data_IF_222465349132
#
_entry.id   IF_222465349132
#
_cell.length_a   1.000
_cell.length_b   1.000
_cell.length_c   1.000
_cell.angle_alpha   90.00
_cell.angle_beta   90.00
_cell.angle_gamma   90.00
#
_symmetry.space_group_name_H-M   'P 1'
#
loop_
_entity.id
_entity.type
_entity.pdbx_description
1 polymer ?
#
# COMPACT_ATOMS: atom_id res chain seq x y z
N UNK A 1 -11.20 -21.48 1.58
CA UNK A 1 -10.05 -20.75 2.73
C UNK A 1 -10.53 -20.05 3.91
N UNK A 2 -11.37 -20.29 5.27
CA UNK A 2 -11.78 -19.16 5.87
C UNK A 2 -11.30 -18.31 6.68
N UNK A 3 -10.42 -17.43 5.79
CA UNK A 3 -9.56 -15.94 6.41
C UNK A 3 -10.24 -15.37 6.86
N UNK A 4 -9.96 -14.34 7.94
CA UNK A 4 -10.51 -12.95 8.12
C UNK A 4 -9.87 -12.19 7.27
N UNK A 5 -11.20 -11.43 6.67
CA UNK A 5 -10.91 -10.42 6.33
C UNK A 5 -11.10 -8.85 6.74
N UNK A 6 -10.54 -7.57 5.78
CA UNK A 6 -11.39 -6.34 6.45
C UNK A 6 -12.48 -6.32 6.75
N UNK A 7 -13.62 -6.41 5.72
CA UNK A 7 -14.89 -6.60 6.27
C UNK A 7 -15.10 -7.28 7.68
N UNK A 8 -14.51 -7.84 8.26
CA UNK A 8 -14.94 -8.52 9.29
C UNK A 8 -14.43 -7.94 10.94
N UNK A 9 -13.95 -7.14 10.68
CA UNK A 9 -13.53 -6.08 12.00
C UNK A 9 -13.94 -4.87 12.14
N UNK A 10 -13.84 -3.98 12.39
CA UNK A 10 -14.13 -2.56 13.06
C UNK A 10 -13.00 -1.60 12.95
N UNK A 11 -12.93 -0.81 11.58
CA UNK A 11 -11.42 -0.05 11.52
C UNK A 11 -12.04 1.38 11.56
N UNK A 12 -12.90 1.51 12.19
CA UNK A 12 -13.72 3.31 12.35
C UNK A 12 -12.41 3.95 12.71
N UNK A 13 -11.85 4.93 12.44
CA UNK A 13 -11.45 5.54 13.31
C UNK A 13 -9.90 5.56 13.33
N UNK A 14 -9.00 4.19 13.51
CA UNK A 14 -8.35 2.87 13.47
C UNK A 14 -7.02 3.67 12.41
N UNK A 15 -5.82 3.21 13.28
CA UNK A 15 -4.29 3.13 11.83
C UNK A 15 -4.80 1.80 11.63
N UNK A 16 -4.71 1.81 9.90
CA UNK A 16 -4.86 0.36 9.10
C UNK A 16 -3.60 0.74 8.10
N UNK A 17 -2.56 -0.74 8.48
CA UNK A 17 -1.65 -0.65 7.83
C UNK A 17 -1.74 -1.50 6.81
N UNK A 18 -2.20 -0.89 5.55
CA UNK A 18 -1.95 -1.91 4.29
C UNK A 18 -0.70 -2.44 3.56
N UNK A 19 -0.80 -3.13 3.43
CA UNK A 19 0.40 -4.00 2.59
C UNK A 19 -0.53 -4.40 1.41
N UNK A 20 0.19 -3.20 0.04
CA UNK A 20 0.00 -3.41 -0.94
C UNK A 20 0.71 -3.92 -2.25
N UNK A 21 0.43 -4.24 -3.49
CA UNK A 21 1.70 -4.37 -4.34
C UNK A 21 1.60 -3.34 -5.40
N UNK A 22 2.14 -2.37 -5.20
CA UNK A 22 2.92 -1.34 -5.92
C UNK A 22 4.01 -1.69 -6.92
N UNK A 23 4.58 -2.76 -6.84
CA UNK A 23 5.63 -2.95 -7.44
C UNK A 23 5.25 -2.80 -9.13
N UNK A 24 5.32 -1.72 -9.65
CA UNK A 24 4.68 -1.36 -11.24
C UNK A 24 6.20 -0.84 -11.92
N UNK A 25 6.19 -1.26 -13.00
CA UNK A 25 6.69 -0.54 -14.15
C UNK A 25 7.04 0.76 -14.36
N UNK A 26 8.21 1.44 -14.04
CA UNK A 26 8.05 2.84 -13.95
C UNK A 26 9.66 3.20 -14.80
N UNK A 27 9.20 4.18 -16.00
CA UNK A 27 10.09 4.62 -16.71
C UNK A 27 10.01 5.72 -16.79
N UNK A 28 11.05 6.73 -17.07
CA UNK A 28 11.17 8.10 -16.93
C UNK A 28 9.97 9.06 -15.99
N UNK A 29 10.06 7.80 -14.69
CA UNK A 29 8.80 8.72 -13.97
C UNK A 29 7.31 8.56 -14.36
N UNK A 30 7.31 7.73 -15.15
CA UNK A 30 6.10 7.52 -15.77
C UNK A 30 5.31 6.20 -15.75
N UNK A 31 4.83 5.33 -14.56
CA UNK A 31 3.71 4.52 -14.57
C UNK A 31 3.40 3.57 -15.65
N UNK A 32 3.98 2.63 -16.42
CA UNK A 32 3.68 1.63 -17.59
C UNK A 32 2.51 1.12 -17.67
N UNK A 33 2.43 0.26 -16.34
CA UNK A 33 1.16 -0.47 -16.07
C UNK A 33 0.67 -0.22 -14.46
N UNK A 34 -0.47 0.14 -14.87
CA UNK A 34 -1.47 0.72 -13.47
C UNK A 34 -1.98 -0.73 -12.83
N UNK A 35 -2.25 -1.90 -13.50
CA UNK A 35 -3.21 -2.68 -12.75
C UNK A 35 -3.02 -3.38 -11.26
N UNK A 36 -1.63 -3.02 -10.80
CA UNK A 36 -1.69 -3.30 -9.82
C UNK A 36 -1.87 -2.62 -8.56
N UNK A 37 -1.70 -1.54 -9.18
CA UNK A 37 -2.28 0.03 -8.24
C UNK A 37 -3.81 -0.64 -8.28
N UNK A 38 -4.70 -0.61 -9.08
CA UNK A 38 -6.02 -0.68 -9.49
C UNK A 38 -6.43 -1.82 -8.93
N UNK A 39 -5.66 -2.99 -8.72
CA UNK A 39 -6.13 -4.01 -8.11
C UNK A 39 -6.16 -3.47 -6.73
N UNK A 40 -5.31 -2.61 -6.23
CA UNK A 40 -5.59 -2.81 -4.70
C UNK A 40 -6.72 -1.44 -4.13
N UNK A 41 -6.94 -0.81 -5.13
CA UNK A 41 -7.73 0.26 -5.22
C UNK A 41 -9.45 -0.10 -4.05
N UNK A 42 -10.32 -1.46 -4.58
CA UNK A 42 -11.27 -2.08 -3.42
C UNK A 42 -10.65 -2.10 -1.85
N UNK A 43 -9.63 -2.22 -1.32
CA UNK A 43 -9.41 -2.27 0.02
C UNK A 43 -9.10 -1.13 0.40
N UNK A 44 -8.19 -0.10 -0.37
CA UNK A 44 -8.20 0.82 0.01
C UNK A 44 -9.35 1.94 0.14
N UNK A 45 -10.22 2.07 -0.96
CA UNK A 45 -11.09 2.82 -1.21
C UNK A 45 -12.04 2.69 0.10
N UNK A 46 -12.32 1.10 0.33
CA UNK A 46 -13.23 0.31 1.48
C UNK A 46 -12.45 1.04 3.11
N UNK A 47 -11.27 1.04 2.95
CA UNK A 47 -11.05 1.73 4.54
C UNK A 47 -11.55 2.92 4.37
N UNK A 48 -11.65 3.92 3.44
CA UNK A 48 -11.77 5.58 3.37
C UNK A 48 -12.82 5.63 3.70
N UNK A 49 -13.86 4.94 3.46
CA UNK A 49 -15.52 4.72 3.55
C UNK A 49 -15.47 4.30 5.02
N UNK A 50 -15.22 3.69 5.63
CA UNK A 50 -15.18 3.56 7.16
C UNK A 50 -14.57 3.98 7.92
N UNK A 51 -14.01 5.38 7.39
CA UNK A 51 -13.72 6.20 8.28
C UNK A 51 -12.27 5.99 9.00
N UNK A 52 -11.19 4.81 8.19
CA UNK A 52 -9.82 4.63 8.62
C UNK A 52 -9.02 5.74 7.92
N UNK A 53 -7.81 6.14 9.22
CA UNK A 53 -6.45 6.55 8.81
C UNK A 53 -5.78 5.27 8.25
N UNK A 54 -5.73 5.73 6.44
CA UNK A 54 -4.70 4.23 5.58
C UNK A 54 -3.40 4.77 6.00
N UNK A 55 -2.78 3.96 6.18
CA UNK A 55 -1.59 3.65 5.95
C UNK A 55 -0.70 2.93 5.05
N UNK A 56 -0.51 3.11 3.96
CA UNK A 56 -0.30 1.94 2.53
C UNK A 56 1.22 1.92 2.58
N UNK A 57 1.72 0.77 2.49
CA UNK A 57 2.91 0.14 2.54
C UNK A 57 3.06 -0.95 1.28
N UNK A 58 4.59 -0.64 0.78
CA UNK A 58 4.42 -1.44 -0.72
C UNK A 58 6.50 -1.55 -0.74
N UNK A 59 6.21 -2.37 -1.93
CA UNK A 59 7.79 -2.22 -2.42
C UNK A 59 7.98 -1.92 -3.86
N UNK A 60 9.37 -1.21 -4.17
CA UNK A 60 9.11 -1.41 -5.70
C UNK A 60 10.62 -1.71 -6.32
N UNK A 61 11.00 -2.82 -6.81
CA UNK A 61 11.76 -3.47 -7.78
C UNK A 61 12.96 -3.60 -6.47
N UNK A 62 14.29 -4.03 -6.51
CA UNK A 62 15.08 -4.39 -5.95
C UNK A 62 16.37 -3.48 -5.16
N UNK A 63 16.24 -2.32 -4.70
CA UNK A 63 16.84 -1.55 -4.78
C UNK A 63 18.66 -1.81 -4.30
N UNK A 64 18.30 -2.78 -3.33
CA UNK A 64 19.36 -3.01 -2.30
C UNK A 64 20.51 -3.90 -3.28
N UNK A 65 19.95 -4.78 -4.08
CA UNK A 65 20.46 -6.14 -4.57
C UNK A 65 20.63 -5.16 -6.10
N UNK A 66 20.15 -4.43 -6.26
CA UNK A 66 20.69 -3.48 -7.53
C UNK A 66 21.88 -2.42 -7.43
N UNK A 67 22.29 -2.02 -6.67
CA UNK A 67 23.18 -1.48 -5.85
C UNK A 67 24.28 -2.25 -5.74
N UNK A 68 24.41 -3.43 -4.92
CA UNK A 68 25.61 -4.21 -5.13
C UNK A 68 25.94 -4.80 -6.38
N UNK A 69 25.08 -4.99 -7.84
CA UNK A 69 25.31 -5.21 -8.77
C UNK A 69 26.10 -4.19 -9.86
N UNK A 70 26.00 -3.28 -9.41
CA UNK A 70 26.44 -1.86 -9.84
C UNK A 70 27.44 -1.13 -9.55
N UNK A 71 27.38 -1.70 -8.05
CA UNK A 71 29.16 -1.28 -7.51
C UNK A 71 29.87 -2.60 -8.11
N UNK A 72 29.56 -4.08 -7.79
CA UNK A 72 30.60 -5.20 -8.35
C UNK A 72 31.02 -4.77 -9.89
N UNK A 73 29.85 -3.99 -10.78
CA UNK A 73 29.71 -4.03 -12.50
C UNK A 73 30.44 -2.13 -12.50
N UNK A 74 31.11 -1.48 -11.22
CA UNK A 74 31.47 0.20 -12.02
C UNK A 74 30.27 0.60 -12.89
N UNK A 75 29.26 0.31 -12.81
CA UNK A 75 28.00 1.03 -13.24
C UNK A 75 27.38 1.90 -11.90
N UNK A 76 26.94 3.12 -13.05
CA UNK A 76 25.81 4.37 -12.08
C UNK A 76 24.74 3.37 -11.31
N UNK A 77 24.50 3.80 -10.07
CA UNK A 77 23.07 3.43 -9.43
C UNK A 77 22.48 4.82 -9.06
N UNK A 78 20.93 4.71 -9.45
CA UNK A 78 20.39 5.84 -9.06
C UNK A 78 19.27 5.08 -8.09
N UNK A 79 19.28 5.85 -6.89
CA UNK A 79 18.39 5.12 -5.74
C UNK A 79 16.96 5.93 -6.47
N UNK A 80 16.42 6.79 -7.05
CA UNK A 80 15.54 7.91 -7.35
C UNK A 80 14.56 6.97 -8.20
N UNK A 81 15.36 5.99 -8.62
CA UNK A 81 14.61 5.09 -9.72
C UNK A 81 13.39 4.10 -9.00
N UNK A 82 14.20 3.93 -7.49
CA UNK A 82 12.80 2.89 -6.40
C UNK A 82 12.31 3.60 -5.81
N UNK A 83 11.80 4.76 -5.94
CA UNK A 83 10.88 5.55 -5.14
C UNK A 83 9.43 5.58 -5.48
N UNK A 84 8.65 5.12 -4.40
CA UNK A 84 7.02 5.16 -4.43
C UNK A 84 6.60 6.48 -4.81
N UNK A 85 7.15 7.91 -4.75
CA UNK A 85 6.67 9.23 -4.96
C UNK A 85 6.16 8.80 -6.51
N UNK A 86 6.03 8.34 -7.65
CA UNK A 86 5.37 8.22 -9.09
C UNK A 86 4.49 7.46 -8.48
N UNK A 87 3.85 6.43 -7.84
CA UNK A 87 2.83 5.87 -7.03
C UNK A 87 1.91 6.72 -6.38
N UNK A 88 2.94 7.86 -5.67
CA UNK A 88 1.54 8.95 -4.93
C UNK A 88 1.31 9.80 -5.67
N UNK A 89 2.01 10.34 -6.76
CA UNK A 89 1.36 11.32 -8.03
C UNK A 89 0.29 10.52 -8.34
N UNK A 90 0.14 9.40 -8.86
CA UNK A 90 -0.77 8.43 -9.57
C UNK A 90 -2.00 8.50 -8.59
N UNK A 91 -1.99 7.97 -7.16
CA UNK A 91 -3.01 8.01 -6.12
C UNK A 91 -3.62 8.97 -6.05
N UNK A 92 -2.49 10.37 -5.67
CA UNK A 92 -3.16 11.39 -5.63
C UNK A 92 -4.65 12.30 -6.68
N UNK A 93 -4.10 11.45 -7.74
CA UNK A 93 -4.87 12.11 -8.78
C UNK A 93 -5.99 11.25 -9.34
N UNK A 94 -6.05 10.06 -8.63
CA UNK A 94 -7.35 9.26 -8.66
C UNK A 94 -8.46 9.83 -8.30
N UNK A 95 -9.75 10.26 -9.13
CA UNK A 95 -11.18 10.42 -8.34
C UNK A 95 -11.68 10.22 -7.55
N UNK A 96 -11.32 8.53 -7.33
CA UNK A 96 -12.29 7.83 -6.32
C UNK A 96 -11.28 8.23 -5.15
N UNK A 97 -10.49 8.62 -4.86
CA UNK A 97 -9.74 9.11 -3.50
C UNK A 97 -9.76 10.42 -3.23
N UNK A 98 -10.42 11.14 -3.92
CA UNK A 98 -10.49 12.46 -4.33
C UNK A 98 -12.25 12.75 -3.22
N UNK A 99 -13.10 11.94 -4.15
CA UNK A 99 -14.48 12.42 -3.73
C UNK A 99 -15.27 10.92 -2.64
N UNK A 100 -13.93 10.31 -1.99
CA UNK A 100 -14.89 9.53 -1.02
C UNK A 100 -14.83 10.46 0.40
N UNK A 101 -16.05 10.66 0.62
CA UNK A 101 -17.12 11.05 2.38
C UNK A 101 -17.11 9.76 2.62
N UNK A 102 -16.27 9.80 4.00
CA UNK A 102 -16.29 9.36 5.00
C UNK A 102 -18.39 9.13 5.63
N UNK A 103 -18.25 7.79 5.60
CA UNK A 103 -20.42 7.38 5.99
C UNK A 103 -20.51 8.21 7.06
N UNK A 104 -21.36 9.34 6.67
CA UNK A 104 -21.42 10.29 7.28
C UNK A 104 -22.12 12.12 6.82
N UNK A 105 -21.48 12.24 5.79
CA UNK A 105 -21.28 12.79 4.26
C UNK A 105 -22.13 12.57 3.37
N UNK A 106 -22.95 12.79 2.72
CA UNK A 106 -23.23 12.59 1.39
C UNK A 106 -22.50 12.12 0.24
N UNK A 107 -22.85 10.84 -0.26
CA UNK A 107 -21.64 10.53 -1.42
C UNK A 107 -22.38 11.29 -2.57
N UNK A 108 -21.02 11.81 -3.22
CA UNK A 108 -21.21 12.40 -4.60
C UNK A 108 -21.14 11.30 -5.57
N UNK A 109 -22.57 11.52 -6.79
CA UNK A 109 -22.69 10.09 -7.70
C UNK A 109 -21.22 10.49 -8.98
N UNK A 110 -20.56 9.41 -9.14
CA UNK A 110 -19.92 9.82 -10.52
C UNK A 110 -20.06 9.38 -11.61
N UNK A 111 -20.63 9.99 -12.18
CA UNK A 111 -20.83 9.51 -14.08
C UNK A 111 -19.80 9.85 -14.43
N UNK A 112 -19.28 8.28 -15.40
CA UNK A 112 -18.41 8.02 -16.04
C UNK A 112 -18.13 8.69 -17.28
N UNK A 113 -17.33 9.19 -17.53
CA UNK A 113 -16.53 10.20 -18.84
C UNK A 113 -15.18 9.89 -19.24
N UNK A 114 -15.21 9.18 -19.78
CA UNK A 114 -13.47 9.05 -20.60
C UNK A 114 -13.28 10.61 -21.23
N UNK A 115 -11.85 10.79 -21.08
CA UNK A 115 -10.51 11.04 -21.78
C UNK A 115 -9.72 11.78 -21.19
N UNK A 116 -8.95 11.37 -20.80
CA UNK A 116 -7.56 11.79 -20.41
C UNK A 116 -7.06 12.38 -21.19
N UNK A 117 -6.97 14.22 -20.76
CA UNK A 117 -6.03 14.92 -21.47
C UNK A 117 -6.11 16.10 -21.02
N UNK A 118 -4.88 16.15 -20.21
CA UNK A 118 -4.33 17.14 -19.29
C UNK A 118 -4.52 16.90 -17.83
N UNK A 119 -3.50 16.81 -17.45
CA UNK A 119 -3.38 16.09 -15.53
C UNK A 119 -3.11 17.81 -15.14
N UNK A 120 -4.44 18.43 -15.17
CA UNK A 120 -5.07 19.81 -14.55
C UNK A 120 -4.41 19.58 -13.26
N UNK A 121 -4.11 20.82 -12.46
CA UNK A 121 -3.41 20.21 -11.13
C UNK A 121 -4.05 19.97 -9.82
N UNK A 122 -4.93 18.46 -9.64
CA UNK A 122 -5.93 18.36 -9.18
C UNK A 122 -4.80 18.09 -7.43
N UNK A 123 -5.19 19.35 -6.69
CA UNK A 123 -4.95 19.30 -5.36
C UNK A 123 -5.56 18.55 -4.79
N UNK A 124 -5.27 17.28 -4.29
CA UNK A 124 -5.21 15.89 -3.73
C UNK A 124 -5.19 16.15 -1.74
N UNK A 125 -5.72 17.12 -1.39
CA UNK A 125 -5.47 17.49 0.31
C UNK A 125 -5.16 15.59 1.25
N UNK A 126 -5.94 15.35 0.51
CA UNK A 126 -6.39 14.02 1.66
C UNK A 126 -5.25 12.25 1.59
N UNK A 127 -4.43 12.60 0.02
CA UNK A 127 -3.10 11.67 -0.08
C UNK A 127 -2.20 12.09 0.35
N UNK A 128 -1.19 11.81 1.28
CA UNK A 128 0.32 12.03 1.83
C UNK A 128 1.18 11.21 1.15
N UNK A 129 2.15 11.86 1.02
CA UNK A 129 3.62 11.03 1.14
C UNK A 129 4.62 11.19 2.14
N UNK A 130 4.89 10.11 2.42
CA UNK A 130 6.01 10.33 4.17
C UNK A 130 7.39 10.39 3.10
N UNK A 131 7.96 9.94 2.37
CA UNK A 131 8.93 10.32 1.93
C UNK A 131 10.18 9.35 2.78
N UNK A 132 9.79 8.58 3.76
CA UNK A 132 10.63 7.37 4.69
C UNK A 132 9.64 6.42 4.78
N UNK A 133 9.54 4.81 5.15
CA UNK A 133 8.81 4.24 6.06
C UNK A 133 9.02 3.95 7.43
N UNK A 134 9.93 4.77 8.40
CA UNK A 134 10.02 4.45 9.40
C UNK A 134 10.69 5.81 10.34
N UNK A 135 11.03 5.40 11.39
CA UNK A 135 11.58 6.57 12.22
C UNK A 135 10.61 8.25 12.48
N UNK A 136 11.18 8.85 13.19
CA UNK A 136 10.01 9.74 13.97
C UNK A 136 9.64 10.99 12.74
N UNK A 137 10.03 11.45 11.41
CA UNK A 137 9.49 12.34 10.68
C UNK A 137 8.36 10.83 10.30
N UNK A 138 8.14 10.08 10.03
CA UNK A 138 6.92 9.02 10.22
C UNK A 138 5.73 9.27 10.77
N UNK A 139 6.43 8.65 11.91
CA UNK A 139 5.19 9.00 13.51
C UNK A 139 4.69 9.99 13.02
N UNK A 140 5.76 11.59 13.41
CA UNK A 140 4.58 12.68 13.61
C UNK A 140 3.39 12.55 12.52
N UNK A 141 3.58 11.98 10.99
CA UNK A 141 2.89 12.33 9.69
C UNK A 141 1.76 11.59 10.47
N UNK A 142 1.96 10.00 10.87
CA UNK A 142 1.03 8.85 11.19
C UNK A 142 0.16 9.64 12.26
N UNK A 143 0.91 10.34 13.14
CA UNK A 143 -0.37 10.83 14.65
C UNK A 143 -1.04 11.85 13.58
N UNK A 144 -0.71 12.46 12.91
CA UNK A 144 -1.32 13.62 12.51
C UNK A 144 -2.47 13.32 11.22
N UNK A 145 -2.70 11.90 11.07
CA UNK A 145 -3.26 11.49 9.67
C UNK A 145 -5.13 11.49 10.56
N UNK A 146 -5.93 11.92 9.76
CA UNK A 146 -7.08 12.04 10.11
C UNK A 146 -7.53 10.81 9.31
N UNK A 147 -9.29 10.83 10.06
CA UNK A 147 -10.29 9.13 9.10
C UNK A 147 -10.11 9.96 8.01
N UNK A 148 -9.77 8.79 6.79
CA UNK A 148 -10.57 9.19 5.25
C UNK A 148 -9.05 9.78 5.24
N UNK A 149 -7.97 9.63 5.25
CA UNK A 149 -6.82 10.31 4.95
C UNK A 149 -5.83 9.04 4.55
N UNK A 150 -4.86 9.16 3.45
CA UNK A 150 -3.93 8.23 2.99
C UNK A 150 -2.59 8.45 2.94
N UNK A 151 -2.19 7.81 3.88
CA UNK A 151 -0.54 8.35 3.84
C UNK A 151 0.01 6.80 2.97
N UNK A 152 1.30 7.18 2.06
CA UNK A 152 1.82 6.06 1.14
C UNK A 152 3.44 6.61 2.22
N UNK A 153 3.83 5.29 2.98
CA UNK A 153 4.85 4.98 2.86
C UNK A 153 6.20 4.99 1.90
N UNK A 154 7.12 5.54 2.04
CA UNK A 154 8.22 5.04 1.02
C UNK A 154 8.87 3.37 0.82
N UNK A 155 9.35 2.89 -0.36
CA UNK A 155 9.97 1.73 -0.54
C UNK A 155 10.32 0.98 0.61
N UNK A 156 10.18 0.00 1.19
CA UNK A 156 10.31 -0.94 1.95
C UNK A 156 11.76 -1.47 1.87
N UNK A 157 11.50 -1.81 0.71
CA UNK A 157 13.24 -2.37 0.11
C UNK A 157 14.11 -1.64 0.39
N UNK A 158 14.25 -0.11 0.72
CA UNK A 158 15.13 0.29 0.92
C UNK A 158 15.71 0.46 1.96
N UNK A 159 15.08 -0.57 2.96
CA UNK A 159 15.95 -0.76 4.08
C UNK A 159 16.19 -2.11 4.39
N UNK A 160 17.32 -3.05 4.66
CA UNK A 160 17.53 -4.10 4.45
C UNK A 160 17.12 -5.14 5.53
N UNK A 161 16.36 -4.77 6.47
CA UNK A 161 15.41 -5.27 7.17
C UNK A 161 14.21 -5.79 6.68
N UNK A 162 13.84 -5.46 5.43
CA UNK A 162 12.54 -6.06 4.75
C UNK A 162 12.88 -7.18 4.80
N UNK A 163 14.13 -7.32 3.56
CA UNK A 163 13.86 -8.99 3.05
C UNK A 163 14.27 -9.87 4.21
N UNK A 164 15.89 -8.70 5.11
CA UNK A 164 15.80 -10.14 5.92
C UNK A 164 14.70 -11.01 7.24
N UNK A 165 13.49 -10.22 7.59
CA UNK A 165 12.60 -10.41 7.92
C UNK A 165 13.10 -9.74 9.71
N UNK A 166 13.46 -8.79 9.65
CA UNK A 166 14.34 -8.01 10.70
C UNK A 166 12.75 -7.84 11.98
N UNK A 167 13.28 -7.99 13.28
CA UNK A 167 11.79 -7.71 14.46
C UNK A 167 12.12 -6.29 14.31
N UNK A 168 13.24 -5.71 14.37
CA UNK A 168 13.04 -4.43 15.00
C UNK A 168 12.12 -3.59 13.86
N UNK A 169 12.84 -3.84 12.50
CA UNK A 169 11.92 -3.01 11.54
C UNK A 169 10.49 -3.43 11.69
N UNK A 170 9.95 -4.56 11.47
CA UNK A 170 8.97 -4.91 11.87
C UNK A 170 7.70 -4.47 12.88
N UNK A 171 8.76 -4.14 14.22
CA UNK A 171 8.01 -3.77 15.13
C UNK A 171 7.83 -2.28 14.92
N UNK A 172 9.20 -1.78 14.18
CA UNK A 172 8.90 -0.14 14.01
C UNK A 172 7.65 0.24 12.92
N UNK A 173 7.23 -0.71 11.96
CA UNK A 173 6.36 -0.63 11.22
C UNK A 173 4.29 -0.66 11.75
N UNK A 174 5.04 -1.82 12.79
CA UNK A 174 3.54 -1.94 13.41
C UNK A 174 3.61 -0.89 14.71
N UNK A 175 4.25 -0.55 14.96
CA UNK A 175 4.02 0.92 16.01
C UNK A 175 3.33 1.73 15.40
N UNK A 176 3.39 2.25 13.92
CA UNK A 176 2.56 3.26 13.21
C UNK A 176 0.90 2.71 13.20
N UNK A 177 0.65 1.24 13.91
CA UNK A 177 -1.17 1.41 13.23
C UNK A 177 -1.37 0.13 14.47
N UNK A 178 -2.63 0.23 14.38
CA UNK A 178 -3.98 -0.39 15.19
C UNK A 178 -4.32 -2.10 14.63
N UNK A 179 -4.28 -1.94 12.99
CA UNK A 179 -4.61 -3.29 12.52
C UNK A 179 -3.95 -3.46 11.37
N UNK A 180 -3.73 -4.42 10.33
CA UNK A 180 -2.91 -5.24 9.92
C UNK A 180 -3.63 -6.00 9.13
N UNK A 181 -3.90 -5.11 7.62
CA UNK A 181 -4.56 -5.56 6.42
C UNK A 181 -3.09 -6.34 5.61
N UNK A 182 -3.33 -7.37 4.79
CA UNK A 182 -2.59 -7.46 3.86
C UNK A 182 -3.14 -8.00 2.41
N UNK A 183 -3.24 -6.86 1.75
CA UNK A 183 -3.77 -6.82 0.13
C UNK A 183 -2.65 -7.58 -0.90
N UNK A 184 -1.39 -7.74 -0.45
CA UNK A 184 -0.66 -8.23 -1.91
C UNK A 184 0.03 -9.53 -1.82
N UNK A 185 -0.97 -9.94 -2.56
CA UNK A 185 -1.07 -11.39 -2.90
C UNK A 185 0.77 -12.30 -3.41
N UNK A 186 0.59 -10.96 -4.24
CA UNK A 186 2.22 -11.70 -5.38
C UNK A 186 3.30 -11.20 -3.95
N UNK A 187 3.52 -10.73 -2.65
CA UNK A 187 4.10 -10.88 -1.93
C UNK A 187 4.41 -11.54 -0.91
N UNK A 188 2.68 -12.48 -0.40
CA UNK A 188 2.65 -13.13 0.62
C UNK A 188 2.89 -14.24 0.82
N UNK A 189 3.90 -15.05 -0.40
CA UNK A 189 4.68 -15.98 -0.32
C UNK A 189 6.40 -15.91 0.48
N UNK A 190 6.50 -14.66 0.54
CA UNK A 190 7.89 -14.39 1.23
C UNK A 190 7.58 -13.75 2.56
N UNK A 191 8.45 -14.36 3.15
CA UNK A 191 8.27 -13.74 5.22
C UNK A 191 9.55 -12.78 5.12
N UNK A 192 8.91 -11.82 4.84
CA UNK A 192 9.41 -10.15 5.08
C UNK A 192 8.53 -9.79 6.44
N UNK A 193 9.87 -8.35 6.81
CA UNK A 193 9.12 -8.11 7.99
C UNK A 193 7.86 -7.37 7.60
N UNK A 194 7.38 -6.58 6.69
CA UNK A 194 6.15 -5.96 5.86
C UNK A 194 4.93 -7.26 5.74
N UNK A 195 5.53 -8.30 5.43
CA UNK A 195 4.19 -9.61 4.99
C UNK A 195 4.29 -10.31 6.53
N UNK A 196 5.40 -10.68 7.22
CA UNK A 196 4.79 -11.86 7.84
C UNK A 196 5.61 -10.92 9.34
N UNK A 197 6.45 -10.75 9.72
CA UNK A 197 7.46 -10.37 10.55
C UNK A 197 5.86 -9.20 11.38
N UNK A 198 5.35 -8.12 10.76
CA UNK A 198 4.38 -6.91 11.52
C UNK A 198 3.23 -8.30 12.26
N UNK A 199 3.06 -9.45 11.45
CA UNK A 199 1.72 -9.66 12.22
C UNK A 199 2.19 -10.62 13.67
N UNK A 200 2.84 -10.70 13.96
CA UNK A 200 3.86 -10.98 15.75
C UNK A 200 3.30 -9.62 16.54
N UNK A 201 3.43 -8.27 16.21
CA UNK A 201 3.03 -7.02 17.09
C UNK A 201 2.24 -6.16 16.70
N UNK A 202 1.30 -6.63 15.70
CA UNK A 202 -0.08 -6.09 15.12
C UNK A 202 -1.03 -6.76 14.27
N UNK A 203 -2.26 -6.55 15.93
CA UNK A 203 -3.25 -7.48 15.31
C UNK A 203 -4.47 -6.87 15.71
N UNK A 204 -6.02 -7.22 15.17
CA UNK A 204 -5.92 -8.33 14.09
C UNK A 204 -5.23 -8.46 12.73
N UNK A 205 -4.78 -9.01 12.32
CA UNK A 205 -4.24 -9.01 10.67
C UNK A 205 -4.84 -10.22 10.39
N UNK A 206 -5.70 -9.76 8.92
CA UNK A 206 -6.63 -9.95 8.19
C UNK A 206 -6.29 -9.64 6.92
N UNK A 207 -6.78 -10.30 5.91
CA UNK A 207 -6.91 -10.01 4.35
C UNK A 207 -7.48 -8.76 3.86
N UNK A 208 -7.11 -8.28 2.61
CA UNK A 208 -7.81 -7.36 2.10
C UNK A 208 -8.73 -8.19 1.04
N UNK A 209 -9.18 -7.50 0.35
CA UNK A 209 -10.01 -7.74 -0.78
C UNK A 209 -9.54 -8.05 -1.99
N UNK A 210 -8.37 -7.66 -2.49
CA UNK A 210 -7.98 -8.57 -3.50
C UNK A 210 -6.96 -9.87 -3.37
N UNK A 211 -6.60 -9.76 -2.03
CA UNK A 211 -6.00 -11.26 -1.35
C UNK A 211 -7.10 -11.99 -1.17
N UNK A 212 -8.35 -11.74 -0.36
CA UNK A 212 -9.53 -12.64 -0.60
C UNK A 212 -9.84 -13.38 -1.89
N UNK A 213 -9.89 -12.31 -3.37
CA UNK A 213 -10.55 -13.02 -4.16
C UNK A 213 -9.29 -13.77 -4.49
N UNK A 214 -7.99 -13.58 -4.67
CA UNK A 214 -7.23 -14.69 -5.17
C UNK A 214 -6.76 -16.12 -3.93
N UNK A 215 -7.09 -15.89 -2.93
CA UNK A 215 -6.94 -17.07 -2.27
C UNK A 215 -8.54 -17.51 -2.68
N UNK A 216 -9.36 -17.22 -2.49
CA UNK A 216 -11.04 -17.63 -3.22
C UNK A 216 -11.21 -18.58 -4.80
N UNK A 217 -9.85 -18.05 -5.70
CA UNK A 217 -9.97 -18.48 -7.01
C UNK A 217 -9.05 -20.07 -6.77
N UNK A 218 -7.64 -19.40 -6.25
CA UNK A 218 -7.20 -21.00 -6.61
C UNK A 218 -7.40 -21.44 -5.14
N UNK A 219 -8.30 -21.32 -4.09
CA UNK A 219 -8.93 -22.34 -3.27
C UNK A 219 -9.79 -22.91 -3.97
N UNK A 220 -10.92 -22.64 -5.35
CA UNK A 220 -11.64 -23.49 -5.77
C UNK A 220 -11.16 -24.08 -7.03
N UNK A 221 -9.72 -23.53 -7.71
CA UNK A 221 -9.06 -24.15 -8.79
C UNK A 221 -8.54 -25.10 -7.97
N UNK A 222 -7.84 -25.37 -6.63
CA UNK A 222 -7.09 -26.73 -6.31
C UNK A 222 -7.78 -27.59 -5.60
N UNK A 223 -9.32 -27.28 -4.63
CA UNK A 223 -10.16 -27.88 -4.14
C UNK A 223 -11.11 -28.38 -4.81
N UNK A 224 -11.61 -28.06 -6.16
CA UNK A 224 -12.73 -28.37 -6.97
C UNK A 224 -12.86 -27.59 -8.20
N UNK A 225 -11.75 -28.46 -9.19
CA UNK A 225 -11.19 -28.21 -10.65
C UNK A 225 -12.34 -28.30 -11.32
N UNK A 226 -12.92 -27.84 -12.27
CA UNK A 226 -13.71 -28.10 -13.62
C UNK A 226 -12.83 -28.33 -14.85
#
# INVERSE_FOLDING_TARGET
MNKKTIRDIDIKGKRVFIRVDFNVPIKSGVIEDETRITGALPTIVYAIEQGAKVILASHLGRPLKDKQKAEEKGMPYDPARYSLKPVYEFLRALPELQNISTRGDKPVEIKENKQTEGFAEVKNDKVFFAGDCVGDVVRVQVDKLKAGEVLLLENLRLYAGEEANDEDFARQLAGFADVYVNDAFGAAHRAHASTAGITKFLQPSVAGLLMEKELDFLGKALNNPE
#
